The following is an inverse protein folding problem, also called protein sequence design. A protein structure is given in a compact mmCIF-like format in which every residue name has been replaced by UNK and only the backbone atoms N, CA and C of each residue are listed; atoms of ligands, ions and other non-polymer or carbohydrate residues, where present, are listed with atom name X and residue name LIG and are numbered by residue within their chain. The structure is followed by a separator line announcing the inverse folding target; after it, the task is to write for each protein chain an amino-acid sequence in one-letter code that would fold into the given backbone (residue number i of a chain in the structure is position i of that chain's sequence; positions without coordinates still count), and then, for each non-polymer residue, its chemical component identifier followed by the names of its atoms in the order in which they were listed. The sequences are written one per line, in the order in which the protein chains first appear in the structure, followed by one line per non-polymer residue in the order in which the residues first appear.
data_IF_215516702814
#
_entry.id   IF_215516702814
#
_cell.length_a   1.000
_cell.length_b   1.000
_cell.length_c   1.000
_cell.angle_alpha   90.00
_cell.angle_beta   90.00
_cell.angle_gamma   90.00
#
_symmetry.space_group_name_H-M   'P 1'
#
loop_
_entity.id
_entity.type
_entity.pdbx_description
1 polymer ?
#
# COMPACT_ATOMS: atom_id res chain seq x y z
N UNK A 1 -42.43 -17.62 22.48
CA UNK A 1 -43.00 -18.22 22.35
C UNK A 1 -43.76 -18.87 20.83
N UNK A 2 -44.42 -19.72 20.71
CA UNK A 2 -44.84 -20.95 19.48
C UNK A 2 -45.99 -19.64 19.30
N UNK A 3 -46.34 -19.32 18.01
CA UNK A 3 -47.38 -18.44 17.60
C UNK A 3 -48.88 -18.85 18.14
N UNK A 4 -48.85 -19.67 18.66
CA UNK A 4 -50.26 -19.88 19.22
C UNK A 4 -50.30 -19.68 20.82
N UNK A 5 -49.47 -19.09 21.46
CA UNK A 5 -49.48 -18.31 22.46
C UNK A 5 -49.07 -19.66 23.83
N UNK A 6 -49.09 -20.88 23.46
CA UNK A 6 -48.85 -21.96 24.31
C UNK A 6 -47.16 -21.74 24.58
N UNK A 7 -46.96 -22.30 25.74
CA UNK A 7 -44.95 -22.98 26.40
C UNK A 7 -45.33 -24.33 26.22
N UNK A 8 -44.55 -24.84 25.48
CA UNK A 8 -44.18 -26.42 24.87
C UNK A 8 -42.76 -26.87 25.99
N UNK A 9 -42.80 -26.72 27.06
CA UNK A 9 -41.73 -27.07 28.14
C UNK A 9 -41.01 -28.64 28.05
N UNK A 10 -42.02 -29.50 27.29
CA UNK A 10 -41.90 -30.76 27.13
C UNK A 10 -41.50 -31.35 25.89
N UNK A 11 -41.16 -30.11 25.11
CA UNK A 11 -41.31 -30.58 23.54
C UNK A 11 -39.53 -30.70 22.99
N UNK A 12 -39.23 -31.30 22.72
CA UNK A 12 -37.85 -30.98 21.78
C UNK A 12 -38.07 -30.69 20.55
N UNK A 13 -37.40 -29.59 20.28
CA UNK A 13 -37.44 -28.25 19.42
C UNK A 13 -35.84 -29.35 18.23
N UNK A 14 -36.39 -28.68 17.04
CA UNK A 14 -35.48 -29.08 16.12
C UNK A 14 -34.64 -28.27 15.65
N UNK A 15 -33.52 -27.96 15.56
CA UNK A 15 -32.63 -27.28 15.13
C UNK A 15 -33.09 -26.15 14.08
N UNK A 16 -33.81 -26.15 13.60
CA UNK A 16 -34.77 -25.34 12.36
C UNK A 16 -35.38 -24.28 12.91
N UNK A 17 -36.06 -24.78 14.34
CA UNK A 17 -36.76 -24.10 15.32
C UNK A 17 -36.04 -23.18 16.19
N UNK A 18 -35.32 -23.80 16.51
CA UNK A 18 -34.08 -23.10 17.54
C UNK A 18 -33.82 -21.65 16.27
N UNK A 19 -33.15 -22.38 15.37
CA UNK A 19 -32.70 -21.41 14.03
C UNK A 19 -33.94 -19.87 14.04
N UNK A 20 -34.70 -20.20 13.89
CA UNK A 20 -36.07 -19.26 14.06
C UNK A 20 -36.21 -18.27 14.98
N UNK A 21 -35.53 -18.97 16.46
CA UNK A 21 -35.72 -17.53 17.41
C UNK A 21 -34.35 -17.13 17.46
N UNK A 22 -33.51 -17.99 16.84
CA UNK A 22 -31.74 -17.04 16.89
C UNK A 22 -32.12 -16.33 16.37
N UNK A 23 -32.81 -16.54 14.70
CA UNK A 23 -33.26 -15.31 14.14
C UNK A 23 -33.62 -13.97 14.23
N UNK A 24 -35.09 -14.02 15.13
CA UNK A 24 -35.99 -13.13 16.00
C UNK A 24 -35.00 -12.41 16.73
N UNK A 25 -34.42 -12.79 17.87
CA UNK A 25 -33.91 -12.35 18.27
C UNK A 25 -32.88 -11.36 17.90
N UNK A 26 -31.98 -11.99 16.82
CA UNK A 26 -31.03 -10.74 15.87
C UNK A 26 -31.81 -9.80 15.75
N UNK A 27 -33.00 -9.94 15.04
CA UNK A 27 -33.84 -8.82 14.39
C UNK A 27 -34.40 -8.01 15.52
N UNK A 28 -34.14 -8.29 17.17
CA UNK A 28 -34.14 -7.35 17.99
C UNK A 28 -33.02 -6.95 18.66
N UNK A 29 -32.24 -6.87 17.88
CA UNK A 29 -30.69 -6.43 18.47
C UNK A 29 -29.98 -7.12 19.44
N UNK A 30 -30.31 -8.69 19.77
CA UNK A 30 -30.06 -9.02 21.12
C UNK A 30 -28.27 -9.73 20.48
N UNK A 31 -27.83 -9.92 21.28
CA UNK A 31 -26.43 -10.51 20.85
C UNK A 31 -26.49 -11.91 21.19
N UNK A 32 -26.61 -12.64 20.29
CA UNK A 32 -26.33 -14.26 19.85
C UNK A 32 -25.62 -14.90 19.00
N UNK A 33 -24.06 -14.17 18.88
CA UNK A 33 -23.37 -14.27 18.04
C UNK A 33 -22.92 -15.83 18.00
N UNK A 34 -22.86 -16.63 19.68
CA UNK A 34 -22.20 -17.45 19.58
C UNK A 34 -23.71 -18.29 18.88
N UNK A 35 -24.41 -18.04 19.15
CA UNK A 35 -25.68 -19.34 18.48
C UNK A 35 -26.07 -19.09 16.71
N UNK A 36 -25.90 -17.65 16.51
CA UNK A 36 -25.92 -17.65 15.09
C UNK A 36 -24.63 -18.50 14.51
N UNK A 37 -23.57 -18.74 14.84
CA UNK A 37 -22.50 -19.19 14.47
C UNK A 37 -22.63 -20.95 14.45
N UNK A 38 -23.55 -21.52 15.19
CA UNK A 38 -24.04 -22.89 15.95
C UNK A 38 -24.92 -23.15 14.39
N UNK A 39 -25.66 -22.13 14.38
CA UNK A 39 -27.34 -22.16 13.55
C UNK A 39 -27.46 -21.36 12.09
N UNK A 40 -25.76 -21.44 11.40
CA UNK A 40 -25.74 -20.84 10.40
C UNK A 40 -26.54 -21.38 9.54
N UNK A 41 -26.05 -22.89 9.09
CA UNK A 41 -26.80 -23.61 7.79
C UNK A 41 -28.51 -23.46 8.15
N UNK A 42 -28.83 -23.30 9.03
CA UNK A 42 -30.29 -23.69 9.37
C UNK A 42 -30.84 -21.65 9.18
N UNK A 43 -29.79 -21.04 9.82
CA UNK A 43 -30.07 -19.12 8.95
C UNK A 43 -29.87 -19.14 7.89
N UNK A 44 -29.02 -19.48 7.07
CA UNK A 44 -28.71 -19.23 5.74
C UNK A 44 -30.31 -19.70 5.27
N UNK A 45 -30.82 -21.38 5.21
CA UNK A 45 -32.02 -21.74 4.61
C UNK A 45 -33.38 -21.03 4.92
N UNK A 46 -33.11 -20.05 5.76
CA UNK A 46 -34.00 -18.77 6.41
C UNK A 46 -34.28 -17.62 5.47
N UNK A 47 -32.99 -17.77 4.97
CA UNK A 47 -32.15 -16.36 4.23
C UNK A 47 -31.65 -15.36 5.07
N UNK A 48 -31.78 -15.60 5.99
CA UNK A 48 -30.98 -14.92 7.70
C UNK A 48 -29.74 -14.68 7.21
N UNK A 49 -29.15 -13.15 6.71
CA UNK A 49 -28.05 -12.66 6.87
C UNK A 49 -27.02 -12.88 8.00
N UNK A 50 -25.95 -13.67 8.22
CA UNK A 50 -25.51 -13.22 9.40
C UNK A 50 -24.34 -12.64 9.60
N UNK A 51 -24.04 -11.56 9.83
CA UNK A 51 -23.81 -10.50 9.73
C UNK A 51 -22.33 -10.65 10.52
N UNK A 52 -22.14 -11.55 11.51
CA UNK A 52 -21.22 -12.37 12.15
C UNK A 52 -20.32 -13.00 11.63
N UNK A 53 -20.71 -13.81 10.23
CA UNK A 53 -20.13 -14.77 9.75
C UNK A 53 -19.85 -14.20 8.51
N UNK A 54 -20.51 -13.25 8.16
CA UNK A 54 -20.10 -12.35 6.96
C UNK A 54 -18.93 -11.63 7.31
N UNK A 55 -18.56 -11.03 8.39
CA UNK A 55 -17.72 -10.44 9.24
C UNK A 55 -16.54 -11.35 9.36
N UNK A 56 -16.64 -12.74 9.46
CA UNK A 56 -15.57 -13.65 9.32
C UNK A 56 -15.44 -14.79 8.22
N UNK A 57 -15.87 -15.04 6.96
CA UNK A 57 -16.14 -15.24 5.81
C UNK A 57 -15.36 -13.69 4.78
N UNK A 58 -15.57 -12.76 5.24
CA UNK A 58 -14.77 -11.77 4.51
C UNK A 58 -13.37 -11.16 4.92
N UNK A 59 -12.59 -12.08 5.14
CA UNK A 59 -11.11 -11.74 5.69
C UNK A 59 -10.73 -11.38 4.23
N UNK A 60 -10.91 -11.71 3.05
CA UNK A 60 -9.54 -11.59 1.61
C UNK A 60 -10.90 -10.68 1.02
N UNK A 61 -10.53 -9.44 0.36
CA UNK A 61 -11.42 -8.64 -0.14
C UNK A 61 -10.20 -8.49 -1.78
N UNK A 62 -11.31 -8.96 -2.55
CA UNK A 62 -10.49 -8.90 -3.81
C UNK A 62 -11.36 -7.80 -4.72
N UNK A 63 -10.23 -6.89 -5.13
CA UNK A 63 -10.98 -5.51 -5.74
C UNK A 63 -10.01 -5.40 -7.20
N UNK A 64 -10.36 -5.01 -8.42
CA UNK A 64 -10.29 -4.73 -9.91
C UNK A 64 -9.82 -3.43 -10.35
N UNK A 65 -8.98 -3.10 -10.68
CA UNK A 65 -9.00 -1.67 -11.33
C UNK A 65 -8.57 -1.62 -13.13
N UNK A 66 -8.54 -0.95 -13.94
CA UNK A 66 -8.59 -1.20 -15.24
C UNK A 66 -8.56 0.12 -15.68
N UNK A 67 -7.32 0.00 -16.68
CA UNK A 67 -7.26 1.40 -17.30
C UNK A 67 -6.57 1.15 -18.87
N UNK A 68 -7.83 1.76 -19.40
CA UNK A 68 -7.08 1.35 -21.20
C UNK A 68 -6.96 3.36 -21.50
N UNK A 69 -5.77 3.09 -22.15
CA UNK A 69 -5.45 4.39 -22.55
C UNK A 69 -5.50 4.00 -24.62
N UNK A 70 -5.45 5.31 -25.37
CA UNK A 70 -5.52 5.73 -26.72
C UNK A 70 -5.14 6.67 -26.73
N UNK A 71 -3.93 6.54 -27.81
CA UNK A 71 -2.89 7.89 -27.65
C UNK A 71 -2.65 7.84 -29.45
N UNK A 72 -2.96 8.70 -30.27
CA UNK A 72 -2.95 9.12 -31.20
C UNK A 72 -1.56 9.98 -31.71
N UNK A 73 -0.15 9.74 -32.25
CA UNK A 73 0.51 10.46 -32.35
C UNK A 73 0.53 11.04 -34.41
N UNK A 74 0.25 12.41 -34.42
CA UNK A 74 0.31 12.64 -35.61
C UNK A 74 1.83 13.26 -36.19
N UNK A 75 2.85 12.76 -37.02
CA UNK A 75 4.25 13.17 -37.33
C UNK A 75 3.99 13.64 -38.32
N UNK A 76 4.83 15.05 -38.20
CA UNK A 76 5.16 16.17 -39.39
C UNK A 76 6.62 15.67 -40.03
N UNK A 77 6.63 15.85 -41.07
CA UNK A 77 7.70 15.66 -41.98
C UNK A 77 7.92 14.25 -42.37
N UNK A 78 9.51 14.20 -41.67
CA UNK A 78 9.78 12.37 -41.65
C UNK A 78 9.73 11.69 -40.16
N UNK A 79 9.26 12.17 -39.85
CA UNK A 79 8.49 11.24 -38.35
C UNK A 79 6.70 10.87 -38.74
N UNK A 80 6.57 9.59 -38.97
CA UNK A 80 5.34 8.48 -39.12
C UNK A 80 4.69 8.82 -37.71
N UNK A 81 3.21 8.90 -38.37
CA UNK A 81 2.10 8.80 -37.52
C UNK A 81 2.10 7.42 -36.83
N UNK A 82 2.11 7.53 -35.45
CA UNK A 82 1.75 6.66 -34.71
C UNK A 82 0.62 6.05 -33.52
N UNK A 83 0.04 5.24 -32.87
CA UNK A 83 -1.18 4.81 -32.25
C UNK A 83 -0.46 4.19 -31.23
N UNK A 84 -0.74 4.45 -30.08
CA UNK A 84 -0.46 3.25 -28.94
C UNK A 84 -2.35 3.38 -28.38
N UNK A 85 -2.45 2.38 -27.93
CA UNK A 85 -3.63 1.13 -27.40
C UNK A 85 -3.10 0.59 -26.22
N UNK A 86 -3.45 1.16 -24.93
CA UNK A 86 -3.02 -0.30 -24.24
C UNK A 86 -3.60 -0.14 -23.23
N UNK A 87 -3.89 -1.63 -22.26
CA UNK A 87 -5.21 -1.84 -21.30
C UNK A 87 -4.22 -2.34 -20.68
N UNK A 88 -4.16 -2.07 -19.24
CA UNK A 88 -3.46 -2.33 -17.91
C UNK A 88 -4.47 -2.54 -16.62
N UNK A 89 -3.76 -3.61 -16.27
CA UNK A 89 -5.30 -4.80 -15.29
C UNK A 89 -4.60 -4.90 -13.90
N UNK A 90 -4.90 -4.26 -13.04
CA UNK A 90 -4.39 -4.85 -11.62
C UNK A 90 -5.69 -5.17 -10.64
N UNK A 91 -5.48 -6.39 -9.75
CA UNK A 91 -5.99 -6.91 -9.52
C UNK A 91 -5.45 -6.64 -8.50
N UNK A 92 -6.15 -6.29 -6.93
CA UNK A 92 -5.89 -6.32 -5.56
C UNK A 92 -6.39 -7.24 -4.57
N UNK A 93 -5.69 -7.87 -3.50
CA UNK A 93 -5.82 -8.50 -2.94
C UNK A 93 -5.69 -7.94 -1.26
N UNK A 94 -6.23 -8.00 -0.45
CA UNK A 94 -6.35 -7.61 0.67
C UNK A 94 -7.40 -8.70 1.50
N UNK A 95 -5.84 -8.90 3.23
CA UNK A 95 -6.97 -9.72 3.84
C UNK A 95 -6.23 -9.59 5.51
N UNK A 96 -6.68 -9.60 6.67
CA UNK A 96 -6.09 -9.67 7.39
C UNK A 96 -5.90 -10.92 7.91
N UNK A 97 -4.68 -10.93 8.79
CA UNK A 97 -3.85 -12.13 9.40
C UNK A 97 -4.67 -12.46 10.07
N UNK A 98 -4.24 -11.52 11.22
CA UNK A 98 -4.89 -11.91 12.15
C UNK A 98 -5.73 -10.31 13.08
N UNK A 99 -5.57 -10.14 14.50
CA UNK A 99 -6.13 -9.00 14.84
C UNK A 99 -5.18 -7.58 14.99
N UNK A 100 -3.96 -8.05 14.52
CA UNK A 100 -2.92 -6.78 14.54
C UNK A 100 -2.24 -6.81 13.15
N UNK A 101 -2.65 -7.52 12.44
CA UNK A 101 -1.94 -8.11 11.16
C UNK A 101 -2.64 -8.11 9.74
N UNK A 102 -2.23 -6.99 8.44
CA UNK A 102 -2.76 -7.45 7.03
C UNK A 102 -2.11 -7.76 6.66
N UNK A 103 -2.48 -8.28 5.24
CA UNK A 103 -1.87 -8.22 3.54
C UNK A 103 -2.66 -8.04 2.66
N UNK A 104 -1.68 -7.04 1.97
CA UNK A 104 -1.61 -6.24 0.71
C UNK A 104 -0.92 -6.97 -0.50
N UNK A 105 -1.71 -7.69 -1.48
CA UNK A 105 -1.17 -7.57 -2.65
C UNK A 105 -1.92 -7.13 -3.96
N UNK A 106 -0.76 -6.87 -4.75
CA UNK A 106 -1.26 -6.48 -6.22
C UNK A 106 -0.65 -7.18 -7.39
N UNK A 107 -1.61 -8.01 -7.98
CA UNK A 107 -1.05 -8.39 -9.51
C UNK A 107 -1.41 -7.26 -10.52
N UNK A 108 -0.60 -7.17 -11.31
CA UNK A 108 -0.62 -6.33 -12.86
C UNK A 108 0.00 -7.09 -13.77
N UNK A 109 -0.90 -6.37 -14.81
CA UNK A 109 -0.70 -6.94 -16.40
C UNK A 109 -0.72 -5.66 -17.36
N UNK A 110 0.09 -5.49 -18.11
CA UNK A 110 -0.06 -4.35 -19.27
C UNK A 110 -0.67 -5.05 -20.90
N UNK A 111 -1.14 -4.95 -21.30
CA UNK A 111 -0.90 -5.45 -23.03
C UNK A 111 -1.22 -4.25 -23.78
N UNK A 112 -0.39 -4.25 -24.75
CA UNK A 112 -0.43 -3.37 -25.91
C UNK A 112 -1.33 -4.08 -27.02
N UNK A 113 -2.62 -3.29 -27.24
CA UNK A 113 -3.41 -3.96 -28.40
C UNK A 113 -3.21 -3.30 -29.51
N UNK A 114 -1.88 -2.64 -29.71
CA UNK A 114 -1.77 -1.70 -31.23
C UNK A 114 -0.86 -2.58 -31.61
N UNK A 115 -0.23 -3.00 -31.09
CA UNK A 115 1.11 -4.46 -31.22
C UNK A 115 0.90 -5.52 -31.47
N UNK A 116 -0.30 -5.77 -30.31
CA UNK A 116 -0.71 -7.56 -30.53
C UNK A 116 0.59 -8.05 -29.41
N UNK A 117 1.12 -7.32 -28.73
CA UNK A 117 2.01 -7.45 -27.32
C UNK A 117 1.36 -7.28 -26.20
N UNK A 118 2.62 -7.25 -25.12
CA UNK A 118 1.87 -6.79 -23.70
C UNK A 118 3.41 -7.21 -22.68
N UNK A 119 2.63 -7.56 -21.53
CA UNK A 119 3.38 -8.61 -20.41
C UNK A 119 2.84 -9.70 -20.92
N UNK A 120 3.81 -10.83 -20.74
CA UNK A 120 3.57 -12.48 -21.15
C UNK A 120 3.31 -13.28 -19.71
N UNK A 121 3.82 -12.43 -18.75
CA UNK A 121 3.54 -12.77 -17.17
C UNK A 121 2.28 -11.50 -16.49
N UNK A 122 1.75 -12.38 -15.76
CA UNK A 122 1.33 -11.75 -14.10
C UNK A 122 2.20 -11.12 -13.05
N UNK A 123 2.44 -10.28 -12.73
CA UNK A 123 3.40 -10.28 -11.41
C UNK A 123 3.05 -9.32 -10.37
N UNK A 124 3.38 -9.81 -9.34
CA UNK A 124 2.96 -9.09 -7.56
C UNK A 124 3.68 -7.53 -7.89
N UNK A 125 3.13 -6.82 -8.12
CA UNK A 125 3.46 -5.12 -7.79
C UNK A 125 3.77 -4.94 -6.39
N UNK A 126 2.85 -5.82 -5.69
CA UNK A 126 2.55 -5.28 -4.34
C UNK A 126 2.64 -6.98 -3.43
N UNK A 127 3.41 -6.98 -2.91
CA UNK A 127 3.23 -7.55 -1.75
C UNK A 127 3.84 -7.76 -0.47
N UNK A 128 3.13 -7.21 0.87
CA UNK A 128 3.53 -6.65 1.82
C UNK A 128 2.53 -7.17 3.00
N UNK A 129 2.85 -7.14 4.24
CA UNK A 129 2.14 -7.11 5.74
C UNK A 129 2.31 -5.57 6.18
N UNK A 130 1.44 -5.48 6.71
CA UNK A 130 1.26 -4.45 7.44
C UNK A 130 0.75 -4.46 9.10
N UNK A 131 1.18 -3.95 9.89
CA UNK A 131 1.05 -4.39 11.70
C UNK A 131 1.55 -3.33 12.78
N UNK A 132 1.61 -3.97 13.89
CA UNK A 132 2.49 -3.55 15.01
C UNK A 132 2.79 -4.64 15.87
N UNK A 133 4.10 -3.85 16.27
CA UNK A 133 4.94 -4.92 16.63
C UNK A 133 5.51 -4.29 18.05
N UNK A 134 5.16 -4.49 19.57
CA UNK A 134 6.05 -3.46 20.22
C UNK A 134 5.41 -2.40 20.34
N UNK A 135 4.42 -1.97 19.93
CA UNK A 135 3.81 -0.34 19.76
C UNK A 135 4.54 0.02 18.30
N UNK A 136 5.27 -0.40 17.40
CA UNK A 136 5.86 0.13 16.43
C UNK A 136 4.72 -0.13 15.21
N UNK A 137 4.36 0.24 14.46
CA UNK A 137 3.96 0.29 13.33
C UNK A 137 4.79 -0.39 12.42
N UNK A 138 5.07 -1.62 11.25
CA UNK A 138 5.86 -2.27 10.82
C UNK A 138 5.30 -2.48 8.94
N UNK A 139 5.63 -2.31 8.45
CA UNK A 139 5.38 -2.62 6.89
C UNK A 139 6.68 -3.70 6.28
N UNK A 140 6.34 -4.55 5.67
CA UNK A 140 7.22 -5.75 5.65
C UNK A 140 7.06 -5.97 3.93
N UNK A 141 8.08 -6.84 3.09
CA UNK A 141 7.52 -6.96 1.88
C UNK A 141 7.69 -6.05 0.74
N UNK A 142 7.22 -6.51 -0.76
CA UNK A 142 6.98 -5.79 -1.68
C UNK A 142 6.49 -4.39 -1.48
N UNK A 143 6.29 -2.82 -1.02
CA UNK A 143 5.57 -1.87 -0.74
C UNK A 143 6.15 -0.64 -1.41
N UNK A 144 5.06 0.43 -1.71
CA UNK A 144 5.43 1.54 -2.35
C UNK A 144 6.69 2.39 -1.14
N UNK A 145 8.16 2.71 -1.35
CA UNK A 145 8.61 3.11 -0.43
C UNK A 145 8.34 4.96 -0.57
N UNK A 146 7.91 5.47 0.21
CA UNK A 146 8.42 7.14 0.21
C UNK A 146 8.94 8.20 1.03
N UNK A 147 10.33 8.40 0.71
CA UNK A 147 10.60 9.09 1.29
C UNK A 147 11.32 10.32 1.15
N UNK A 148 10.57 11.43 2.35
CA UNK A 148 11.06 12.48 1.85
C UNK A 148 10.02 13.59 0.96
N UNK A 149 8.87 13.16 1.23
CA UNK A 149 7.20 13.11 0.43
C UNK A 149 7.61 12.80 -0.77
N UNK A 150 8.41 11.93 -1.49
CA UNK A 150 8.55 10.99 -2.32
C UNK A 150 9.76 12.24 -3.47
N UNK A 151 10.25 13.22 -2.34
CA UNK A 151 11.44 13.86 -3.31
C UNK A 151 12.95 12.60 -3.33
N UNK A 152 12.67 11.76 -2.36
CA UNK A 152 14.01 10.66 -2.61
C UNK A 152 13.61 9.89 -2.95
N UNK A 153 12.66 9.48 -2.92
CA UNK A 153 12.15 8.00 -3.66
C UNK A 153 10.74 8.14 -3.64
N UNK A 154 9.83 7.60 -4.54
CA UNK A 154 8.50 7.09 -4.45
C UNK A 154 8.10 6.08 -5.70
N UNK A 155 8.85 4.75 -4.98
CA UNK A 155 8.15 3.90 -6.24
C UNK A 155 8.48 1.92 -5.17
N UNK A 156 8.25 0.99 -5.69
CA UNK A 156 8.45 -0.12 -5.31
C UNK A 156 9.85 -0.40 -5.04
N UNK A 157 9.82 -1.24 -3.75
CA UNK A 157 10.78 -1.56 -2.80
C UNK A 157 10.24 -3.19 -2.41
N UNK A 158 11.72 -3.96 -2.10
CA UNK A 158 11.48 -4.88 -1.28
C UNK A 158 12.17 -4.79 0.10
N UNK A 159 11.18 -4.57 1.09
CA UNK A 159 12.02 -4.15 2.29
C UNK A 159 11.27 -4.33 3.80
N UNK A 160 11.51 -3.54 4.78
CA UNK A 160 11.06 -3.34 6.38
C UNK A 160 11.68 -1.98 6.16
N UNK A 161 10.20 -1.29 6.91
CA UNK A 161 9.78 0.14 7.61
C UNK A 161 9.41 0.19 8.92
N UNK A 162 9.87 0.80 9.49
CA UNK A 162 9.17 0.79 11.28
C UNK A 162 9.33 2.08 11.26
N UNK A 163 7.96 2.76 12.08
CA UNK A 163 7.95 3.66 12.07
C UNK A 163 7.45 3.68 13.97
N UNK A 164 7.84 4.75 14.92
CA UNK A 164 7.29 4.82 16.07
C UNK A 164 7.15 6.19 16.54
N UNK A 165 5.87 6.39 17.55
CA UNK A 165 5.45 7.78 18.02
C UNK A 165 4.42 8.30 17.13
N UNK A 166 3.60 9.81 17.64
CA UNK A 166 2.53 9.89 17.25
C UNK A 166 2.76 11.20 16.87
N UNK A 167 3.00 12.22 17.55
CA UNK A 167 3.33 13.75 17.10
C UNK A 167 4.79 14.06 16.55
N UNK A 168 5.87 13.66 17.13
CA UNK A 168 7.31 13.41 16.78
C UNK A 168 7.19 11.37 16.65
N UNK A 169 7.09 11.65 15.27
CA UNK A 169 7.51 10.21 14.21
C UNK A 169 8.76 9.43 14.22
N UNK A 170 9.66 8.55 14.55
CA UNK A 170 10.75 8.43 14.39
C UNK A 170 10.38 7.21 13.16
N UNK A 171 10.96 7.50 12.25
CA UNK A 171 11.11 6.67 11.11
C UNK A 171 12.32 5.48 10.55
N UNK A 172 12.20 4.27 10.56
CA UNK A 172 13.44 3.94 10.17
C UNK A 172 13.31 2.90 8.76
N UNK A 173 13.86 2.37 7.64
CA UNK A 173 13.70 1.76 6.72
C UNK A 173 15.26 1.27 6.33
N UNK A 174 15.13 0.01 5.58
CA UNK A 174 15.82 -0.81 5.06
C UNK A 174 15.28 -1.78 3.84
N UNK A 175 16.04 -1.87 2.54
CA UNK A 175 15.74 -2.70 1.68
C UNK A 175 16.57 -2.73 0.33
N UNK A 176 15.63 -3.31 -1.08
CA UNK A 176 16.29 -3.09 -1.99
C UNK A 176 14.99 -2.26 -2.87
N UNK A 177 15.64 -1.03 -3.95
CA UNK A 177 14.82 -0.40 -4.69
C UNK A 177 14.21 -1.48 -5.51
N UNK A 178 13.41 -2.47 -6.05
CA UNK A 178 13.11 -3.19 -7.38
C UNK A 178 12.83 -2.88 -8.90
N UNK A 179 12.34 -1.45 -8.80
CA UNK A 179 12.22 -0.64 -10.11
C UNK A 179 13.29 -0.32 -10.33
N UNK A 180 13.34 -0.20 -11.99
CA UNK A 180 14.35 0.53 -12.89
C UNK A 180 14.66 1.75 -12.32
N UNK A 181 15.80 2.92 -11.94
CA UNK A 181 15.91 3.97 -11.93
C UNK A 181 15.75 5.12 -13.59
N UNK A 182 14.91 4.24 -14.10
CA UNK A 182 14.26 5.03 -15.10
C UNK A 182 14.35 6.79 -15.50
N UNK A 183 14.10 6.80 -14.06
CA UNK A 183 14.21 8.17 -14.04
C UNK A 183 15.24 9.09 -13.98
N UNK A 184 16.47 8.28 -13.99
CA UNK A 184 17.65 9.04 -14.27
C UNK A 184 18.31 8.76 -15.93
N UNK A 185 17.51 7.98 -16.68
CA UNK A 185 17.86 7.75 -17.96
C UNK A 185 18.62 6.95 -18.43
N UNK A 186 18.87 6.16 -16.95
CA UNK A 186 19.47 4.28 -17.41
C UNK A 186 18.39 3.54 -17.16
N UNK A 187 18.25 2.47 -18.26
CA UNK A 187 17.58 1.39 -18.67
C UNK A 187 17.94 0.29 -17.91
N UNK A 188 17.42 -0.51 -17.67
CA UNK A 188 18.01 -1.61 -17.29
C UNK A 188 18.68 -2.30 -16.15
N UNK A 189 18.27 -1.22 -15.07
CA UNK A 189 19.45 -1.07 -13.70
C UNK A 189 18.20 -2.06 -12.67
N UNK A 190 18.47 -2.45 -12.37
CA UNK A 190 17.92 -3.25 -10.56
C UNK A 190 18.45 -1.99 -9.88
N UNK A 191 18.04 -1.30 -9.11
CA UNK A 191 18.14 -0.74 -7.77
C UNK A 191 19.06 -1.52 -6.40
N UNK A 192 19.78 -0.46 -6.02
CA UNK A 192 20.72 -1.15 -4.96
C UNK A 192 19.84 -1.58 -3.53
N UNK A 193 20.45 -1.82 -2.36
CA UNK A 193 20.21 -1.57 -1.54
C UNK A 193 20.12 -0.25 -0.98
N UNK A 194 19.23 -0.20 0.41
CA UNK A 194 19.13 1.03 1.09
C UNK A 194 18.68 1.20 2.44
N UNK A 195 19.13 2.12 3.06
CA UNK A 195 18.86 2.44 4.23
C UNK A 195 18.99 3.27 5.01
N UNK A 196 17.90 3.82 6.10
CA UNK A 196 18.16 5.29 6.27
C UNK A 196 17.41 5.36 7.13
N UNK A 197 16.38 6.46 7.87
CA UNK A 197 15.24 6.77 8.41
C UNK A 197 15.37 8.59 8.79
N UNK A 198 14.23 8.41 9.14
CA UNK A 198 13.64 10.40 9.55
C UNK A 198 13.04 10.00 10.54
N UNK A 199 13.03 11.34 11.33
CA UNK A 199 11.84 12.26 12.19
C UNK A 199 10.89 13.47 11.23
N UNK A 200 10.33 13.07 12.05
CA UNK A 200 8.59 13.58 11.28
C UNK A 200 8.37 14.16 12.49
N UNK A 201 7.72 15.15 12.27
CA UNK A 201 7.18 16.23 13.48
C UNK A 201 5.82 16.95 13.18
N UNK A 202 4.31 16.44 13.13
CA UNK A 202 3.01 17.32 13.21
C UNK A 202 2.98 17.74 14.16
N UNK A 203 2.50 19.25 14.34
CA UNK A 203 1.69 20.01 15.26
C UNK A 203 0.61 20.50 14.79
N UNK A 204 0.01 19.87 13.65
CA UNK A 204 -1.14 20.48 12.79
C UNK A 204 -0.76 21.49 12.07
N UNK A 205 -0.98 22.98 12.49
CA UNK A 205 -0.34 23.81 11.19
C UNK A 205 0.83 24.09 10.83
N UNK A 206 1.56 23.22 11.89
CA UNK A 206 3.10 23.51 11.43
C UNK A 206 3.43 22.12 11.88
N UNK A 207 4.39 21.40 10.36
CA UNK A 207 4.66 20.00 10.75
C UNK A 207 6.49 20.27 10.13
N UNK A 208 7.83 19.91 10.57
CA UNK A 208 8.73 19.65 10.17
C UNK A 208 9.18 18.30 10.20
N UNK A 209 10.36 17.98 8.80
CA UNK A 209 11.15 16.54 8.91
C UNK A 209 12.42 16.84 8.65
N UNK A 210 13.40 15.66 9.13
CA UNK A 210 14.50 15.41 8.54
C UNK A 210 14.93 14.22 8.60
N UNK A 211 15.97 14.13 7.46
CA UNK A 211 15.71 12.27 7.49
C UNK A 211 17.45 12.13 6.89
N UNK A 212 17.43 11.11 6.63
CA UNK A 212 18.99 10.65 5.84
C UNK A 212 18.34 9.51 4.92
N UNK A 213 18.83 8.58 4.34
CA UNK A 213 18.99 7.82 3.15
C UNK A 213 20.03 7.30 2.55
N UNK A 214 20.78 6.19 2.85
CA UNK A 214 22.13 5.60 1.87
C UNK A 214 21.67 4.48 1.00
N UNK A 215 21.69 4.72 -0.05
CA UNK A 215 21.75 4.10 -1.11
C UNK A 215 23.06 3.56 -1.89
N UNK A 216 23.13 2.33 -2.24
CA UNK A 216 24.16 1.34 -2.51
C UNK A 216 23.61 0.65 -3.65
N UNK A 217 25.10 0.63 -4.72
CA UNK A 217 24.74 0.19 -6.40
C UNK A 217 24.15 0.75 -7.21
N UNK A 218 23.82 2.06 -7.03
CA UNK A 218 22.55 2.84 -7.52
C UNK A 218 22.24 2.78 -9.20
N UNK A 219 23.59 1.91 -9.76
CA UNK A 219 23.59 2.16 -11.32
C UNK A 219 22.95 0.23 -11.58
N UNK A 220 23.98 -0.51 -10.94
CA UNK A 220 23.41 -2.04 -11.23
C UNK A 220 24.11 -2.49 -10.12
N UNK A 221 23.99 -3.71 -9.65
CA UNK A 221 24.61 -4.89 -8.88
C UNK A 221 25.82 -4.71 -8.95
N UNK A 222 26.58 -4.32 -7.69
CA UNK A 222 28.12 -4.11 -7.29
C UNK A 222 28.50 -3.34 -8.48
N UNK A 223 27.66 -1.96 -9.13
CA UNK A 223 28.20 -0.88 -9.13
C UNK A 223 29.38 0.12 -8.36
N UNK A 224 28.90 -0.29 -7.12
CA UNK A 224 29.83 0.53 -6.09
C UNK A 224 29.48 1.88 -6.46
N UNK A 225 28.69 2.36 -6.98
CA UNK A 225 28.21 3.59 -6.76
C UNK A 225 27.27 3.56 -5.80
N UNK A 226 27.65 5.01 -4.37
CA UNK A 226 26.58 4.63 -3.98
C UNK A 226 25.86 6.52 -3.66
N UNK A 227 25.00 6.54 -3.14
CA UNK A 227 24.37 7.62 -2.99
C UNK A 227 23.88 8.00 -1.95
N UNK A 228 24.35 9.09 -0.86
CA UNK A 228 23.58 9.33 0.37
C UNK A 228 22.79 10.40 0.44
N UNK A 229 21.92 10.66 1.03
CA UNK A 229 21.09 11.68 0.59
C UNK A 229 20.02 12.49 2.09
N UNK A 230 20.62 13.63 2.46
CA UNK A 230 20.05 13.88 3.75
C UNK A 230 19.19 15.08 3.00
N UNK A 231 18.32 15.56 3.95
CA UNK A 231 17.05 15.87 3.64
C UNK A 231 16.31 17.15 5.48
N UNK A 232 16.45 18.44 4.85
CA UNK A 232 15.22 19.06 5.73
C UNK A 232 14.13 19.52 5.72
N UNK A 233 12.99 19.69 6.01
CA UNK A 233 11.50 19.95 5.60
C UNK A 233 10.70 21.05 6.36
N UNK A 234 10.08 21.64 5.99
CA UNK A 234 9.05 22.07 6.96
C UNK A 234 7.59 22.48 6.20
N UNK A 235 6.78 22.40 7.01
CA UNK A 235 5.60 23.32 6.19
C UNK A 235 4.66 24.10 7.28
N UNK A 236 3.78 24.91 6.82
CA UNK A 236 2.84 25.62 7.31
C UNK A 236 1.45 25.83 7.15
N UNK A 237 0.29 25.57 7.81
CA UNK A 237 -0.75 25.84 6.82
C UNK A 237 -1.76 26.91 7.66
N UNK A 238 -2.08 28.28 6.72
CA UNK A 238 -2.41 29.63 6.85
C UNK A 238 -3.51 29.51 6.22
N UNK A 239 -4.51 29.72 6.93
CA UNK A 239 -6.33 29.90 6.21
C UNK A 239 -6.42 28.71 5.50
N UNK A 240 -6.62 28.90 3.93
CA UNK A 240 -7.08 27.80 3.12
C UNK A 240 -6.12 27.44 2.16
N UNK A 241 -4.80 28.10 2.88
CA UNK A 241 -3.37 27.63 1.95
C UNK A 241 -2.23 26.76 2.85
N UNK A 242 -1.37 25.74 2.48
CA UNK A 242 -0.63 25.33 2.52
C UNK A 242 0.63 25.93 2.12
N UNK A 243 1.87 25.97 2.60
CA UNK A 243 3.40 26.01 2.30
C UNK A 243 3.94 24.97 2.72
N UNK A 244 4.83 24.36 1.76
CA UNK A 244 5.62 23.75 2.51
C UNK A 244 7.24 23.64 1.56
N UNK A 245 8.32 23.40 2.44
CA UNK A 245 9.59 23.22 1.94
C UNK A 245 10.80 22.26 1.80
N UNK A 246 11.54 22.22 1.26
CA UNK A 246 12.14 21.13 1.58
C UNK A 246 13.94 20.80 0.98
N UNK A 247 14.78 21.12 1.53
CA UNK A 247 15.72 21.27 1.13
C UNK A 247 16.56 19.81 0.97
N UNK A 248 17.34 19.28 -0.31
CA UNK A 248 17.91 17.80 0.01
C UNK A 248 19.25 18.45 -0.39
N UNK A 249 20.40 17.40 0.31
CA UNK A 249 21.70 17.09 -0.45
C UNK A 249 21.89 15.42 -0.86
N UNK A 250 23.02 15.55 -2.40
CA UNK A 250 23.18 14.20 -1.96
C UNK A 250 24.70 14.35 -2.40
N UNK A 251 25.13 13.06 -1.53
CA UNK A 251 26.71 12.97 -1.48
C UNK A 251 27.09 11.69 -2.19
N UNK A 252 27.60 11.74 -3.65
CA UNK A 252 28.04 10.64 -4.23
C UNK A 252 29.33 9.98 -4.08
N UNK A 253 28.99 8.44 -4.03
CA UNK A 253 30.75 8.20 -3.73
C UNK A 253 30.70 6.47 -5.30
N UNK A 254 31.85 6.82 -5.51
CA UNK A 254 32.30 5.25 -5.98
C UNK A 254 33.23 4.64 -5.24
N UNK A 255 32.98 3.70 -4.89
CA UNK A 255 34.42 2.25 -4.48
C UNK A 255 34.78 3.27 -2.44
N UNK A 256 34.04 3.77 -1.75
CA UNK A 256 34.02 4.68 -0.77
C UNK A 256 34.67 5.72 -1.16
N UNK A 257 35.40 6.17 -1.84
CA UNK A 257 35.95 7.59 -2.69
C UNK A 257 34.94 8.83 -3.08
N UNK A 258 34.71 9.66 -2.54
CA UNK A 258 33.96 10.73 -2.55
C UNK A 258 34.29 11.10 -3.81
N UNK A 259 33.03 11.31 -4.44
CA UNK A 259 33.07 12.09 -6.00
C UNK A 259 32.69 13.70 -5.61
N UNK A 260 33.51 14.43 -5.10
CA UNK A 260 33.12 16.20 -4.83
C UNK A 260 32.51 16.75 -6.32
N UNK A 261 32.52 16.00 -7.36
CA UNK A 261 32.11 17.02 -8.45
C UNK A 261 30.60 16.77 -9.09
N UNK A 262 30.18 15.59 -8.38
CA UNK A 262 29.12 15.12 -8.37
C UNK A 262 27.81 15.41 -7.26
N UNK A 263 28.08 15.96 -6.33
CA UNK A 263 27.12 15.97 -5.51
C UNK A 263 25.82 17.44 -5.79
N UNK A 264 25.07 17.12 -5.53
CA UNK A 264 23.57 17.47 -6.14
C UNK A 264 23.19 18.05 -4.68
N UNK A 265 22.11 19.29 -4.83
CA UNK A 265 21.61 20.01 -4.23
C UNK A 265 20.04 20.69 -4.46
N UNK A 266 19.63 20.51 -4.06
CA UNK A 266 18.10 21.01 -4.93
C UNK A 266 17.27 21.69 -3.61
N UNK A 267 16.09 22.20 -3.90
CA UNK A 267 14.88 22.76 -3.05
C UNK A 267 13.68 22.28 -3.64
N UNK A 268 12.87 22.09 -3.09
CA UNK A 268 11.31 21.88 -3.56
C UNK A 268 10.43 23.22 -2.44
N UNK A 269 9.35 24.03 -3.35
CA UNK A 269 8.70 24.43 -2.69
C UNK A 269 7.10 24.58 -3.38
N UNK A 270 5.86 23.43 -2.14
CA UNK A 270 4.84 23.48 -2.49
C UNK A 270 3.89 24.87 -1.78
N UNK A 271 3.11 25.03 -3.06
CA UNK A 271 2.16 26.35 -2.17
C UNK A 271 0.45 25.35 -2.65
N UNK A 272 -0.34 25.39 -1.60
CA UNK A 272 -1.66 24.57 -2.09
C UNK A 272 -2.31 25.04 -1.33
#
# INVERSE_FOLDING_TARGET
GYGNGTFGGDRLMTRYEMAQIVAKAMAKGANVDRLAAEFADELDSLGVRVAALEKKSDNVKITGEFRALYANHEGKGSISNDYESTLRSRIWITGQINDGWKYTGMLQNTQDLSTDSGDESTDFQRAYLEGRLGGMDVTAGRYNAFFADGNIYDNRADGVEVSYGDKIKIIGAAGKATDDLDKLGVSGTTGGSYAGGAVVADFGKFNASAGYYNFKDILAKNSKLDNAIWFVGAGTEFGDFALNAMYLKGDMSYHDVDLDGLDDDGWTVGLT
#
